data_IF_291513348339
#
_entry.id   IF_291513348339
#
_cell.length_a   1.000
_cell.length_b   1.000
_cell.length_c   1.000
_cell.angle_alpha   90.00
_cell.angle_beta   90.00
_cell.angle_gamma   90.00
#
_symmetry.space_group_name_H-M   'P 1'
#
loop_
_entity.id
_entity.type
_entity.pdbx_description
1 polymer ?
#
# COMPACT_ATOMS: atom_id res chain seq x y z
N UNK A 1 -1.96 -10.67 13.11
CA UNK A 1 -2.20 -10.23 14.02
C UNK A 1 -0.95 -8.95 14.27
N UNK A 2 0.07 -9.69 14.64
CA UNK A 2 1.07 -8.74 15.23
C UNK A 2 1.60 -7.51 15.28
N UNK A 3 1.49 -7.40 13.43
CA UNK A 3 1.26 -5.48 12.30
C UNK A 3 -0.21 -4.89 13.08
N UNK A 4 -0.63 -5.39 13.00
CA UNK A 4 -2.50 -4.41 14.01
C UNK A 4 -1.83 -4.50 15.47
N UNK A 5 -1.63 -4.83 16.20
CA UNK A 5 -1.28 -4.32 17.61
C UNK A 5 0.28 -4.03 17.64
N UNK A 6 0.60 -3.43 16.69
CA UNK A 6 2.11 -2.91 16.58
C UNK A 6 1.35 -1.22 16.47
N UNK A 7 2.44 -0.14 16.43
CA UNK A 7 2.45 1.15 16.07
C UNK A 7 1.51 1.42 14.35
N UNK A 8 1.88 0.95 13.80
CA UNK A 8 1.27 0.20 12.26
C UNK A 8 -0.41 0.02 11.78
N UNK A 9 -0.73 -0.37 13.76
CA UNK A 9 -2.54 -0.68 13.62
C UNK A 9 -2.62 0.55 14.09
N UNK A 10 -2.40 1.60 14.10
CA UNK A 10 -2.75 3.32 14.48
C UNK A 10 -2.01 4.32 13.81
N UNK A 11 -1.50 4.01 12.10
CA UNK A 11 -1.65 5.24 11.29
C UNK A 11 -2.21 6.46 12.01
N UNK A 12 -1.74 7.90 11.79
CA UNK A 12 -1.77 8.96 12.02
C UNK A 12 -2.47 9.92 10.54
N UNK A 13 -2.33 9.80 9.78
CA UNK A 13 -3.32 9.94 8.69
C UNK A 13 -2.52 8.98 7.02
N UNK A 14 -3.95 8.90 6.66
CA UNK A 14 -3.61 7.79 5.24
C UNK A 14 -2.79 8.12 4.55
N UNK A 15 -2.19 9.59 4.30
CA UNK A 15 -0.55 10.34 3.79
C UNK A 15 0.39 9.55 4.27
N UNK A 16 0.29 9.24 5.40
CA UNK A 16 1.32 8.51 6.06
C UNK A 16 1.90 7.09 6.23
N UNK A 17 0.81 6.34 5.36
CA UNK A 17 0.64 4.71 6.10
C UNK A 17 0.89 3.83 4.33
N UNK A 18 2.01 3.17 4.86
CA UNK A 18 2.30 2.40 3.56
C UNK A 18 1.51 1.36 2.62
N UNK A 19 1.31 1.02 1.73
CA UNK A 19 0.66 0.11 1.18
C UNK A 19 1.31 -1.41 0.60
N UNK A 20 0.75 -2.56 0.81
CA UNK A 20 1.23 -3.86 0.51
C UNK A 20 0.30 -4.40 -0.32
N UNK A 21 0.77 -5.30 -1.58
CA UNK A 21 -0.20 -6.05 -2.43
C UNK A 21 -0.64 -7.53 -1.38
N UNK A 22 0.16 -7.26 -0.40
CA UNK A 22 0.00 -8.76 0.50
C UNK A 22 0.17 -9.97 -0.31
N UNK A 23 -0.35 -10.93 -1.60
CA UNK A 23 -0.03 -11.91 -2.69
C UNK A 23 1.13 -11.42 -3.33
N UNK A 24 1.67 -12.60 -3.62
CA UNK A 24 2.94 -12.38 -4.96
C UNK A 24 1.94 -12.90 -6.36
N UNK A 25 1.72 -11.85 -7.09
CA UNK A 25 1.00 -11.86 -8.23
C UNK A 25 2.38 -12.16 -9.42
N UNK A 26 1.72 -12.43 -10.86
CA UNK A 26 2.87 -13.23 -12.03
C UNK A 26 2.83 -11.96 -12.86
N UNK A 27 4.13 -11.72 -13.64
CA UNK A 27 4.53 -10.95 -14.09
C UNK A 27 4.82 -11.77 -15.57
N UNK A 28 4.67 -11.13 -16.35
CA UNK A 28 4.43 -11.98 -17.98
C UNK A 28 5.03 -11.20 -18.97
N UNK A 29 6.67 -10.88 -19.29
CA UNK A 29 7.00 -10.16 -20.56
C UNK A 29 6.55 -10.61 -21.79
N UNK A 30 6.75 -10.02 -23.22
CA UNK A 30 6.69 -9.99 -24.41
C UNK A 30 6.92 -11.88 -24.72
N UNK A 31 7.93 -11.98 -24.37
CA UNK A 31 8.88 -13.47 -24.26
C UNK A 31 8.19 -14.45 -23.69
N UNK A 32 7.00 -14.52 -22.87
CA UNK A 32 6.18 -15.51 -22.18
C UNK A 32 6.41 -15.77 -20.89
N UNK A 33 8.10 -15.24 -20.65
CA UNK A 33 8.59 -15.34 -19.13
C UNK A 33 7.75 -14.68 -18.01
N UNK A 34 7.77 -15.67 -17.11
CA UNK A 34 6.79 -15.06 -15.71
C UNK A 34 7.97 -15.04 -15.13
N UNK A 35 7.79 -13.41 -13.81
CA UNK A 35 8.16 -14.01 -12.28
C UNK A 35 6.83 -13.65 -11.80
N UNK A 36 7.45 -13.63 -10.32
CA UNK A 36 6.65 -13.72 -8.89
C UNK A 36 6.65 -12.33 -8.57
N UNK A 37 5.57 -11.50 -8.45
CA UNK A 37 5.66 -9.75 -8.02
C UNK A 37 5.14 -9.54 -6.98
N UNK A 38 5.65 -8.80 -5.50
CA UNK A 38 5.09 -8.00 -4.74
C UNK A 38 5.03 -6.36 -5.14
N UNK A 39 4.09 -5.94 -4.25
CA UNK A 39 4.01 -4.61 -4.53
C UNK A 39 4.06 -3.73 -3.61
N UNK A 40 4.60 -3.07 -3.25
CA UNK A 40 5.03 -1.87 -2.02
C UNK A 40 4.56 -0.34 -2.63
N UNK A 41 3.94 0.10 -1.58
CA UNK A 41 3.83 1.36 -1.66
C UNK A 41 4.40 1.83 -0.55
N UNK A 42 5.38 3.15 -0.77
CA UNK A 42 6.10 3.99 0.03
C UNK A 42 5.49 4.90 0.28
N UNK A 43 5.34 6.16 1.40
CA UNK A 43 4.65 7.82 1.43
C UNK A 43 5.83 8.14 1.19
N UNK A 44 6.18 9.13 0.60
CA UNK A 44 7.02 10.04 0.81
C UNK A 44 6.89 11.27 2.10
N UNK A 45 5.80 11.32 2.51
CA UNK A 45 5.86 12.33 3.46
C UNK A 45 6.29 11.11 5.15
N UNK A 46 6.85 9.82 4.57
CA UNK A 46 7.13 9.22 5.85
C UNK A 46 6.07 8.17 6.79
N UNK A 47 6.43 7.49 7.07
CA UNK A 47 5.33 6.66 8.30
C UNK A 47 5.48 7.41 9.53
N UNK A 48 4.32 7.61 9.91
CA UNK A 48 4.01 8.25 10.81
C UNK A 48 2.44 7.67 12.14
N UNK A 49 2.88 6.89 13.03
CA UNK A 49 1.59 6.47 13.90
C UNK A 49 1.20 7.06 15.22
N UNK A 50 -0.11 6.99 15.45
CA UNK A 50 -0.17 7.10 16.68
C UNK A 50 0.03 6.82 17.94
N UNK A 51 0.53 7.11 19.42
CA UNK A 51 0.54 6.23 20.15
C UNK A 51 -1.58 5.90 20.64
N UNK A 52 -1.18 5.15 21.67
CA UNK A 52 -3.11 5.07 22.25
C UNK A 52 -3.39 5.79 22.48
N UNK A 53 -2.68 6.63 23.21
CA UNK A 53 -3.50 8.32 24.16
C UNK A 53 -3.76 8.74 22.95
N UNK A 54 -3.25 9.12 21.95
CA UNK A 54 -3.40 10.10 20.70
C UNK A 54 -4.49 9.71 19.87
N UNK A 55 -4.50 8.30 19.65
CA UNK A 55 -5.52 8.31 18.78
C UNK A 55 -6.83 8.73 19.71
N UNK A 56 -6.86 7.96 21.28
CA UNK A 56 -8.14 7.75 22.42
C UNK A 56 -8.50 9.46 22.00
N UNK A 57 -7.69 10.35 22.11
CA UNK A 57 -7.51 11.84 22.22
C UNK A 57 -8.30 12.23 20.85
N UNK A 58 -8.06 11.68 19.56
CA UNK A 58 -8.62 12.15 18.15
C UNK A 58 -10.05 11.59 18.29
N UNK A 59 -10.08 10.49 18.64
CA UNK A 59 -11.48 9.54 18.35
C UNK A 59 -11.98 10.42 19.61
N UNK A 60 -12.07 11.18 20.48
CA UNK A 60 -13.05 11.83 21.02
C UNK A 60 -13.58 13.24 20.98
N UNK A 61 -12.96 13.60 19.70
CA UNK A 61 -13.24 14.77 19.24
C UNK A 61 -13.70 14.63 17.82
N UNK A 62 -12.63 13.75 16.79
CA UNK A 62 -13.33 13.72 15.23
C UNK A 62 -12.94 12.57 15.11
N UNK A 63 -14.61 11.64 14.51
CA UNK A 63 -13.95 10.36 13.88
C UNK A 63 -13.36 10.06 12.40
N UNK A 64 -13.68 11.13 11.81
CA UNK A 64 -13.34 11.48 10.50
C UNK A 64 -11.91 11.82 9.77
N UNK A 65 -10.97 11.96 10.91
CA UNK A 65 -9.37 12.76 11.31
C UNK A 65 -8.62 12.40 9.27
N UNK A 66 -8.79 10.98 9.74
CA UNK A 66 -7.74 10.63 8.47
C UNK A 66 -7.94 11.03 6.89
N UNK A 67 -9.17 11.15 6.57
CA UNK A 67 -10.45 11.44 5.47
C UNK A 67 -9.95 12.89 5.64
N UNK A 68 -10.29 13.46 6.64
CA UNK A 68 -10.36 15.06 6.76
C UNK A 68 -8.72 15.32 6.36
N UNK A 69 -8.00 14.98 6.91
CA UNK A 69 -6.50 15.36 6.53
C UNK A 69 -6.44 15.50 5.24
N UNK A 70 -6.39 14.07 4.44
CA UNK A 70 -6.35 14.04 3.14
C UNK A 70 -7.17 15.07 2.09
N UNK A 71 -8.32 15.41 2.44
CA UNK A 71 -9.19 16.38 1.61
C UNK A 71 -8.51 17.41 2.00
N UNK A 72 -7.95 17.94 3.21
CA UNK A 72 -7.76 19.15 2.71
C UNK A 72 -6.70 19.76 2.66
N UNK A 73 -5.15 18.20 2.59
CA UNK A 73 -4.11 18.31 2.10
C UNK A 73 -4.11 18.71 0.53
N UNK A 74 -5.38 18.08 0.07
CA UNK A 74 -5.13 18.03 -1.42
C UNK A 74 -5.78 19.38 -1.74
N UNK A 75 -7.19 19.84 -1.22
CA UNK A 75 -7.32 21.35 -1.08
C UNK A 75 -5.94 22.45 -1.02
N UNK A 76 -5.41 22.47 -0.29
CA UNK A 76 -4.06 23.25 0.27
C UNK A 76 -2.91 22.83 -0.77
N UNK A 77 -3.04 22.10 -1.93
CA UNK A 77 -1.96 21.83 -2.26
C UNK A 77 -0.84 20.89 -2.18
N UNK A 78 -1.07 20.27 -1.08
CA UNK A 78 -0.03 19.54 -0.10
C UNK A 78 -0.77 18.34 -0.85
N UNK A 79 -0.09 17.72 -2.05
CA UNK A 79 -0.71 16.23 -2.59
C UNK A 79 0.53 15.50 -2.57
N UNK A 80 -0.73 13.95 -1.33
CA UNK A 80 -0.08 12.91 -1.40
C UNK A 80 0.70 12.31 -2.01
N UNK A 81 1.58 11.60 -2.20
CA UNK A 81 2.66 10.79 -2.95
C UNK A 81 3.14 9.44 -2.24
N UNK A 82 3.13 8.29 -3.05
CA UNK A 82 3.78 7.02 -2.92
C UNK A 82 4.80 6.77 -4.07
N UNK A 83 5.64 6.29 -3.80
CA UNK A 83 6.53 5.58 -4.75
C UNK A 83 6.35 3.97 -4.35
N UNK A 84 5.67 3.39 -5.68
CA UNK A 84 5.95 2.02 -6.06
C UNK A 84 6.68 1.50 -5.63
N UNK A 85 7.22 0.33 -5.18
CA UNK A 85 8.46 -0.25 -5.64
C UNK A 85 7.87 -1.93 -6.14
N UNK A 86 8.58 -2.66 -6.44
CA UNK A 86 8.75 -4.07 -6.87
C UNK A 86 9.68 -4.82 -5.89
N UNK A 87 9.12 -6.27 -5.39
CA UNK A 87 9.62 -6.97 -5.13
C UNK A 87 9.63 -8.21 -6.19
N UNK A 88 10.79 -8.70 -6.88
CA UNK A 88 11.00 -9.90 -7.94
C UNK A 88 11.24 -11.63 -7.31
N UNK A 89 10.67 -12.13 -7.59
CA UNK A 89 11.13 -13.27 -7.85
C UNK A 89 10.93 -14.34 -8.80
N UNK A 90 12.15 -15.42 -9.53
CA UNK A 90 12.31 -15.89 -10.46
C UNK A 90 11.56 -17.18 -9.73
N UNK A 91 10.49 -18.13 -10.66
CA UNK A 91 9.72 -19.33 -9.92
C UNK A 91 10.94 -20.30 -10.10
N UNK A 92 12.30 -20.41 -10.81
CA UNK A 92 13.00 -21.41 -10.48
C UNK A 92 14.05 -21.15 -8.77
N UNK A 93 13.42 -20.35 -8.17
CA UNK A 93 14.06 -20.20 -7.23
C UNK A 93 13.30 -19.90 -5.61
N UNK A 94 11.78 -20.18 -6.07
CA UNK A 94 10.65 -20.66 -5.28
C UNK A 94 10.92 -22.07 -4.19
N UNK A 95 11.59 -22.65 -3.98
CA UNK A 95 12.05 -23.56 -3.47
C UNK A 95 13.22 -23.43 -2.45
N UNK A 96 13.97 -22.14 -2.43
CA UNK A 96 15.16 -21.77 -2.04
C UNK A 96 14.91 -21.05 -0.53
N UNK A 97 13.69 -20.64 -0.16
CA UNK A 97 13.78 -20.14 1.28
C UNK A 97 12.68 -21.02 2.10
N UNK A 98 13.11 -20.84 3.37
CA UNK A 98 12.51 -21.58 4.65
C UNK A 98 11.08 -21.37 5.11
N UNK A 99 9.92 -20.47 4.00
CA UNK A 99 9.38 -20.30 3.78
C UNK A 99 8.47 -20.25 2.35
N UNK A 100 7.35 -20.32 2.18
CA UNK A 100 6.51 -20.31 1.09
C UNK A 100 6.25 -19.00 0.29
N UNK A 101 7.05 -18.48 -0.96
CA UNK A 101 6.93 -17.65 -0.84
C UNK A 101 5.88 -16.80 -1.42
N UNK A 102 4.68 -17.73 -1.76
CA UNK A 102 3.41 -17.65 -2.20
C UNK A 102 2.24 -17.89 -1.31
N UNK A 103 2.65 -18.06 0.32
CA UNK A 103 1.95 -17.74 1.55
C UNK A 103 1.63 -16.56 2.20
N UNK A 104 0.37 -15.82 1.95
CA UNK A 104 0.27 -14.93 2.12
C UNK A 104 0.28 -14.25 3.54
N UNK A 105 0.36 -15.29 4.47
CA UNK A 105 1.19 -14.80 5.79
C UNK A 105 2.51 -14.54 5.91
N UNK A 106 3.55 -14.48 5.07
CA UNK A 106 4.85 -14.41 5.07
C UNK A 106 5.06 -13.03 4.23
N UNK A 107 5.81 -12.53 4.79
CA UNK A 107 6.33 -11.35 4.33
C UNK A 107 7.75 -11.18 3.24
N UNK A 108 7.92 -10.50 2.51
CA UNK A 108 9.47 -10.42 1.28
C UNK A 108 10.43 -9.26 2.03
N UNK A 109 11.12 -9.76 3.10
CA UNK A 109 12.27 -9.26 3.55
C UNK A 109 12.86 -8.39 2.78
N UNK A 110 13.57 -7.07 2.96
CA UNK A 110 14.24 -6.37 1.93
C UNK A 110 15.80 -6.74 1.42
N UNK A 111 16.49 -6.98 2.46
CA UNK A 111 17.36 -7.76 2.64
C UNK A 111 17.61 -8.87 1.75
N UNK A 112 16.47 -9.42 1.40
CA UNK A 112 16.34 -11.00 0.85
C UNK A 112 15.68 -10.83 -0.67
N UNK A 113 14.88 -9.58 -0.68
CA UNK A 113 13.79 -9.37 -1.82
C UNK A 113 13.92 -7.62 -2.12
N UNK A 114 15.04 -7.57 -2.56
CA UNK A 114 15.53 -6.07 -2.50
C UNK A 114 14.28 -5.27 -3.47
N UNK A 115 14.00 -3.90 -2.80
CA UNK A 115 12.99 -3.01 -3.49
C UNK A 115 13.42 -2.26 -4.65
N UNK A 116 12.90 -2.42 -5.70
CA UNK A 116 12.99 -1.48 -7.41
C UNK A 116 11.98 -0.51 -7.42
N UNK A 117 12.28 0.22 -7.37
CA UNK A 117 11.66 1.59 -8.02
C UNK A 117 11.13 1.60 -9.25
N UNK A 118 9.25 2.02 -9.53
CA UNK A 118 8.86 1.60 -10.48
C UNK A 118 7.98 2.90 -10.77
N UNK A 119 7.68 4.00 -10.06
CA UNK A 119 7.05 4.80 -10.10
C UNK A 119 6.40 5.52 -9.11
N UNK A 120 5.83 6.81 -9.02
CA UNK A 120 5.46 7.89 -7.97
C UNK A 120 3.53 7.69 -8.63
N UNK A 121 2.75 7.68 -7.76
CA UNK A 121 1.54 7.64 -7.15
C UNK A 121 1.51 9.21 -6.52
N UNK A 122 0.67 10.26 -7.31
CA UNK A 122 0.21 11.20 -6.44
C UNK A 122 -0.79 11.75 -6.70
N UNK A 123 -1.74 12.08 -5.52
CA UNK A 123 -3.35 12.33 -5.44
C UNK A 123 -3.39 13.95 -5.80
N UNK A 124 -4.04 14.54 -6.69
CA UNK A 124 -4.14 15.84 -6.63
C UNK A 124 -5.20 16.40 -6.91
N UNK A 125 -6.32 15.48 -6.93
CA UNK A 125 -7.51 16.03 -6.66
C UNK A 125 -8.67 15.16 -5.65
N UNK A 126 -9.86 16.50 -5.32
CA UNK A 126 -10.46 15.51 -4.20
C UNK A 126 -11.57 15.29 -5.29
N UNK A 127 -12.98 14.04 -4.86
CA UNK A 127 -14.11 13.82 -5.40
C UNK A 127 -14.55 15.35 -5.53
N UNK A 128 -15.66 15.27 -6.82
CA UNK A 128 -16.72 16.40 -6.71
C UNK A 128 -17.97 16.15 -5.71
N UNK A 129 -18.06 14.53 -6.02
CA UNK A 129 -19.46 13.76 -5.36
C UNK A 129 -18.70 12.73 -4.41
N UNK A 130 -18.61 12.52 -3.77
CA UNK A 130 -18.15 11.48 -2.37
C UNK A 130 -18.94 10.19 -2.93
N UNK A 131 -20.39 10.25 -3.13
CA UNK A 131 -21.59 9.27 -3.39
C UNK A 131 -21.54 8.64 -4.63
N UNK A 132 -21.12 9.46 -5.42
CA UNK A 132 -20.83 8.61 -7.12
C UNK A 132 -19.63 8.30 -7.21
N UNK A 133 -18.57 8.78 -6.49
CA UNK A 133 -17.37 8.73 -6.76
C UNK A 133 -16.56 7.68 -5.97
N UNK A 134 -16.68 8.15 -4.39
CA UNK A 134 -15.86 7.07 -3.17
C UNK A 134 -16.99 6.10 -2.78
N UNK A 135 -18.21 6.17 -2.78
CA UNK A 135 -19.47 5.10 -2.14
C UNK A 135 -19.40 4.16 -3.29
N UNK A 136 -19.41 4.47 -4.62
CA UNK A 136 -20.03 3.52 -5.59
C UNK A 136 -19.13 3.12 -6.46
N UNK A 137 -17.49 3.08 -6.21
CA UNK A 137 -16.64 2.55 -6.67
C UNK A 137 -16.59 0.92 -6.52
N UNK A 138 -16.29 0.10 -7.43
CA UNK A 138 -15.64 -1.30 -7.02
C UNK A 138 -14.54 -1.73 -7.41
N UNK A 139 -13.84 -1.88 -6.72
CA UNK A 139 -12.38 -2.59 -6.75
C UNK A 139 -12.61 -3.98 -6.81
N UNK A 140 -11.89 -4.66 -7.26
CA UNK A 140 -11.38 -6.05 -7.89
C UNK A 140 -9.79 -6.45 -8.10
N UNK A 141 -9.71 -7.26 -7.10
CA UNK A 141 -8.18 -8.10 -7.74
C UNK A 141 -7.88 -9.01 -8.93
N UNK A 142 -9.26 -9.66 -9.43
CA UNK A 142 -9.35 -9.76 -10.67
C UNK A 142 -9.48 -9.07 -12.10
N UNK A 143 -9.59 -7.63 -12.10
CA UNK A 143 -9.78 -6.31 -13.44
C UNK A 143 -7.92 -6.53 -12.96
N UNK A 144 -7.40 -7.40 -14.04
CA UNK A 144 -6.22 -7.16 -14.27
C UNK A 144 -5.95 -6.79 -15.92
N UNK A 145 -4.81 -6.08 -15.89
CA UNK A 145 -4.33 -6.02 -17.50
C UNK A 145 -3.11 -6.92 -18.33
N UNK A 146 -2.83 -6.92 -19.46
CA UNK A 146 -2.15 -7.57 -19.78
C UNK A 146 -0.70 -7.35 -19.18
N UNK A 147 0.05 -8.43 -18.82
CA UNK A 147 1.34 -8.90 -18.34
C UNK A 147 1.12 -8.60 -17.00
N UNK A 148 -0.03 -8.72 -16.45
CA UNK A 148 -0.51 -9.50 -15.06
C UNK A 148 -1.26 -10.55 -14.77
#
# INVERSE_FOLDING_TARGET
IMYLFSDEGTPASYREIRGSSVHAFKWINEEGKTVYVKLRWIPKAGIVNLSTEQASQIQAKEFNHASRDLYEAIENGDYPEWDLYVQVLDPKDLDNFDFNPLDATKDWFEDVFPYEHVGTMTLDRNPDNIFAETESVGFNPGVLVRGM
#
